data_IF_372311243910
#
_entry.id   IF_372311243910
#
_cell.length_a   1.000
_cell.length_b   1.000
_cell.length_c   1.000
_cell.angle_alpha   90.00
_cell.angle_beta   90.00
_cell.angle_gamma   90.00
#
_symmetry.space_group_name_H-M   'P 1'
#
loop_
_entity.id
_entity.type
_entity.pdbx_description
1 polymer ?
#
# COMPACT_ATOMS: atom_id res chain seq x y z
N UNK A 1 22.56 12.26 24.07
CA UNK A 1 21.25 12.69 22.66
C UNK A 1 21.76 11.31 21.88
N UNK A 2 20.52 10.32 21.90
CA UNK A 2 20.57 9.25 21.10
C UNK A 2 19.92 9.43 20.07
N UNK A 3 20.35 9.30 18.20
CA UNK A 3 19.69 8.95 17.28
C UNK A 3 18.69 8.20 17.07
N UNK A 4 17.44 8.88 16.82
CA UNK A 4 15.95 8.09 16.60
C UNK A 4 16.48 6.34 15.22
N UNK A 5 16.99 5.81 16.21
CA UNK A 5 16.94 4.52 14.86
C UNK A 5 15.89 4.38 14.16
N UNK A 6 15.92 4.03 12.58
CA UNK A 6 14.94 4.31 11.89
C UNK A 6 14.99 2.33 12.24
N UNK A 7 13.43 1.88 12.19
CA UNK A 7 13.48 0.77 12.45
C UNK A 7 13.49 0.15 11.63
N UNK A 8 14.17 -0.80 11.52
CA UNK A 8 14.06 -1.52 9.97
C UNK A 8 13.80 -2.75 10.31
N UNK A 9 12.32 -2.90 9.70
CA UNK A 9 11.62 -4.66 10.04
C UNK A 9 12.21 -5.78 9.63
N UNK A 10 12.18 -6.57 10.80
CA UNK A 10 13.65 -7.66 10.35
C UNK A 10 12.92 -8.45 8.75
N UNK A 11 14.07 -8.92 7.72
CA UNK A 11 14.27 -9.25 6.90
C UNK A 11 13.25 -10.79 7.12
N UNK A 12 12.41 -11.21 5.82
CA UNK A 12 11.24 -11.77 5.99
C UNK A 12 10.08 -11.86 7.20
N UNK A 13 10.08 -10.52 7.65
CA UNK A 13 8.72 -11.08 8.41
C UNK A 13 7.66 -11.10 7.80
N UNK A 14 6.78 -11.76 7.95
CA UNK A 14 5.17 -12.09 6.99
C UNK A 14 4.15 -11.79 8.23
N UNK A 15 2.96 -10.83 7.53
CA UNK A 15 2.14 -10.94 7.92
C UNK A 15 1.22 -11.88 7.15
N UNK A 16 -0.27 -12.35 7.94
CA UNK A 16 -1.32 -12.91 7.47
C UNK A 16 -2.88 -12.63 7.71
N UNK A 17 -3.51 -13.11 7.25
CA UNK A 17 -4.71 -13.17 8.11
C UNK A 17 -5.94 -13.33 6.94
N UNK A 18 -6.99 -12.95 6.95
CA UNK A 18 -8.12 -13.44 6.27
C UNK A 18 -9.10 -11.79 5.32
N UNK A 19 -8.84 -11.92 4.16
CA UNK A 19 -9.56 -11.24 3.31
C UNK A 19 -10.93 -11.38 3.36
N UNK A 20 -11.97 -10.84 3.78
CA UNK A 20 -13.82 -11.32 3.49
C UNK A 20 -14.27 -9.93 1.92
N UNK A 21 -14.51 -10.32 1.55
CA UNK A 21 -15.69 -10.15 0.14
C UNK A 21 -17.21 -10.21 0.36
N UNK A 22 -17.47 -9.27 1.13
CA UNK A 22 -19.26 -10.09 1.49
C UNK A 22 -19.77 -10.02 0.35
N UNK A 23 -20.64 -11.37 -0.09
CA UNK A 23 -20.95 -11.33 -1.56
C UNK A 23 -22.13 -10.62 -1.65
N UNK A 24 -22.68 -9.63 -0.19
CA UNK A 24 -23.76 -8.98 -0.49
C UNK A 24 -23.91 -7.35 -0.86
N UNK A 25 -22.24 -6.69 -0.84
CA UNK A 25 -21.48 -5.58 -1.29
C UNK A 25 -22.04 -5.37 -3.08
N UNK A 26 -23.02 -4.74 -3.29
CA UNK A 26 -23.52 -3.75 -4.33
C UNK A 26 -22.66 -4.09 -5.70
N UNK A 27 -21.33 -3.73 -5.29
CA UNK A 27 -20.59 -4.18 -6.79
C UNK A 27 -20.86 -5.52 -7.25
N UNK A 28 -21.20 -6.51 -6.99
CA UNK A 28 -21.30 -7.44 -7.37
C UNK A 28 -22.77 -7.91 -8.43
N UNK A 29 -23.79 -6.60 -8.08
CA UNK A 29 -24.48 -7.03 -8.89
C UNK A 29 -24.84 -6.03 -10.42
N UNK A 30 -23.17 -5.46 -10.50
CA UNK A 30 -22.67 -5.36 -11.67
C UNK A 30 -21.03 -5.90 -12.50
N UNK A 31 -20.59 -6.34 -11.08
CA UNK A 31 -19.80 -7.03 -11.69
C UNK A 31 -19.27 -8.66 -11.01
N UNK A 32 -19.71 -9.41 -11.87
CA UNK A 32 -20.23 -9.62 -12.86
C UNK A 32 -22.20 -10.14 -12.92
N UNK A 33 -22.80 -9.47 -13.40
CA UNK A 33 -24.47 -10.35 -13.18
C UNK A 33 -24.76 -11.42 -13.51
N UNK A 34 -24.96 -12.19 -12.52
CA UNK A 34 -25.17 -13.74 -12.64
C UNK A 34 -23.79 -14.88 -12.39
N UNK A 35 -22.43 -13.55 -12.21
CA UNK A 35 -20.74 -14.88 -12.10
C UNK A 35 -20.73 -13.61 -11.05
N UNK A 36 -20.82 -13.31 -9.70
CA UNK A 36 -19.93 -12.29 -9.26
C UNK A 36 -18.53 -12.68 -9.28
N UNK A 37 -17.85 -11.75 -9.17
CA UNK A 37 -16.67 -11.90 -9.43
C UNK A 37 -15.68 -10.58 -8.24
N UNK A 38 -15.13 -10.85 -7.48
CA UNK A 38 -14.00 -9.95 -6.93
C UNK A 38 -13.35 -9.04 -7.90
N UNK A 39 -13.80 -7.53 -8.02
CA UNK A 39 -12.58 -6.76 -9.01
C UNK A 39 -11.13 -7.13 -8.48
N UNK A 40 -10.31 -6.85 -9.49
CA UNK A 40 -9.04 -7.12 -9.12
C UNK A 40 -8.22 -6.05 -8.23
N UNK A 41 -8.69 -5.10 -8.70
CA UNK A 41 -8.51 -3.78 -7.31
C UNK A 41 -8.91 -3.67 -6.65
N UNK A 42 -9.61 -4.75 -6.09
CA UNK A 42 -10.29 -4.54 -4.89
C UNK A 42 -9.28 -5.43 -4.06
N UNK A 43 -9.07 -6.82 -4.67
CA UNK A 43 -7.65 -7.48 -3.80
C UNK A 43 -6.21 -6.69 -3.70
N UNK A 44 -6.08 -5.92 -4.83
CA UNK A 44 -5.07 -5.06 -4.57
C UNK A 44 -5.11 -4.28 -3.51
N UNK A 45 -6.60 -3.60 -3.24
CA UNK A 45 -6.53 -2.64 -2.58
C UNK A 45 -6.47 -3.08 -0.78
N UNK A 46 -7.35 -4.69 -0.88
CA UNK A 46 -7.37 -5.01 -0.12
C UNK A 46 -5.74 -5.27 0.97
N UNK A 47 -4.81 -5.80 -0.04
CA UNK A 47 -3.28 -5.56 0.12
C UNK A 47 -2.42 -4.78 1.17
N UNK A 48 -2.88 -3.78 0.00
CA UNK A 48 -2.57 -2.52 0.63
C UNK A 48 -2.93 -1.90 1.87
N UNK A 49 -4.33 -2.40 1.77
CA UNK A 49 -4.50 -1.73 3.42
C UNK A 49 -4.09 -2.94 4.39
N UNK A 50 -4.39 -3.89 4.43
CA UNK A 50 -3.16 -4.48 5.11
C UNK A 50 -1.93 -4.62 5.25
N UNK A 51 -0.75 -4.12 4.41
CA UNK A 51 -0.04 -3.37 4.21
C UNK A 51 0.38 -2.03 5.20
N UNK A 52 -0.50 -1.24 4.93
CA UNK A 52 -0.95 -0.13 5.79
C UNK A 52 -1.01 0.10 7.61
N UNK A 53 -1.55 -1.03 7.62
CA UNK A 53 -1.73 -1.34 9.68
C UNK A 53 -0.61 -1.64 9.92
N UNK A 54 0.33 -2.76 8.99
CA UNK A 54 1.71 -2.97 9.69
C UNK A 54 2.65 -2.52 10.05
N UNK A 55 3.01 -1.75 8.76
CA UNK A 55 4.20 -0.93 7.74
C UNK A 55 3.83 0.23 7.94
N UNK A 56 2.86 1.10 8.46
CA UNK A 56 2.82 2.69 8.14
C UNK A 56 3.30 3.22 7.26
N UNK A 57 3.41 2.30 5.81
CA UNK A 57 3.49 3.15 4.33
C UNK A 57 2.56 3.25 3.96
N UNK A 58 2.21 4.92 3.40
CA UNK A 58 1.51 5.56 2.83
C UNK A 58 1.30 5.33 1.29
N UNK A 59 2.15 5.49 0.55
CA UNK A 59 2.15 4.96 -0.73
C UNK A 59 2.74 3.88 -1.17
N UNK A 60 1.80 3.18 -2.22
CA UNK A 60 2.64 1.90 -2.63
C UNK A 60 2.84 2.00 -4.37
N UNK A 61 3.58 1.58 -4.76
CA UNK A 61 3.56 1.22 -6.41
C UNK A 61 3.77 -0.62 -6.57
N UNK A 62 2.53 -0.39 -7.30
CA UNK A 62 2.36 -1.84 -7.61
C UNK A 62 3.07 -2.46 -8.78
N UNK A 63 3.67 -3.91 -8.59
CA UNK A 63 4.50 -4.47 -9.59
C UNK A 63 3.90 -6.12 -9.22
N UNK A 64 3.81 -6.44 -10.85
CA UNK A 64 3.68 -7.58 -11.14
C UNK A 64 2.60 -8.24 -10.71
N UNK A 65 1.15 -8.05 -10.32
CA UNK A 65 0.25 -8.90 -9.96
C UNK A 65 -0.10 -9.48 -10.83
N UNK A 66 -0.67 -10.85 -10.60
CA UNK A 66 -0.83 -11.92 -11.61
C UNK A 66 -2.27 -12.44 -10.85
N UNK A 67 -3.60 -12.44 -11.48
CA UNK A 67 -4.87 -12.75 -10.97
C UNK A 67 -4.88 -14.33 -11.65
N UNK A 68 -4.54 -15.67 -10.77
CA UNK A 68 -4.78 -17.31 -11.73
C UNK A 68 -5.71 -16.85 -11.89
N UNK A 69 -6.39 -16.95 -11.35
CA UNK A 69 -8.37 -17.28 -11.58
C UNK A 69 -9.47 -16.20 -11.14
N UNK A 70 -10.28 -16.17 -11.37
CA UNK A 70 -11.36 -16.27 -10.74
C UNK A 70 -11.68 -15.83 -9.28
N UNK A 71 -11.36 -14.66 -8.96
CA UNK A 71 -11.97 -14.88 -7.41
C UNK A 71 -13.65 -14.53 -6.86
N UNK A 72 -14.63 -16.02 -6.45
CA UNK A 72 -15.79 -15.19 -6.16
C UNK A 72 -15.97 -14.02 -4.63
N UNK A 73 -16.67 -13.85 -4.39
CA UNK A 73 -17.18 -12.97 -3.13
C UNK A 73 -17.28 -14.05 -1.83
N UNK A 74 -16.16 -14.24 -1.33
CA UNK A 74 -15.55 -15.22 -0.12
C UNK A 74 -14.95 -14.57 0.74
N UNK A 75 -14.61 -15.70 2.13
CA UNK A 75 -13.11 -15.55 2.56
C UNK A 75 -11.79 -16.00 2.07
N UNK A 76 -11.01 -15.40 1.80
CA UNK A 76 -9.91 -15.85 1.28
C UNK A 76 -8.33 -15.61 2.52
N UNK A 77 -7.40 -16.82 2.67
CA UNK A 77 -6.20 -16.66 3.40
C UNK A 77 -5.47 -15.77 1.97
N UNK A 78 -4.65 -14.81 3.14
CA UNK A 78 -3.47 -13.60 2.76
C UNK A 78 -2.30 -14.03 3.50
N UNK A 79 -1.03 -13.79 2.50
CA UNK A 79 -0.29 -13.61 3.60
C UNK A 79 1.07 -12.51 2.37
N UNK A 80 1.24 -11.12 3.18
CA UNK A 80 2.39 -10.21 2.67
C UNK A 80 3.76 -10.85 3.71
N UNK A 81 4.41 -11.17 2.83
CA UNK A 81 6.37 -11.23 3.10
C UNK A 81 6.99 -10.29 3.04
N UNK A 82 7.86 -9.95 3.71
CA UNK A 82 8.87 -9.06 3.42
C UNK A 82 10.34 -9.40 2.67
N UNK A 83 10.36 -8.98 1.54
CA UNK A 83 11.41 -9.53 0.57
C UNK A 83 12.16 -8.34 0.01
N UNK A 84 13.46 -8.20 0.46
CA UNK A 84 14.23 -6.71 0.32
C UNK A 84 13.59 -5.72 0.32
N UNK A 85 13.28 -4.87 -0.46
CA UNK A 85 12.28 -3.75 -0.32
C UNK A 85 11.11 -4.01 -0.72
N UNK A 86 10.89 -5.09 -1.01
CA UNK A 86 9.15 -5.11 -1.37
C UNK A 86 8.65 -5.93 -0.39
N UNK A 87 7.68 -5.84 -1.13
CA UNK A 87 6.22 -6.77 0.06
C UNK A 87 5.56 -7.63 -1.18
N UNK A 88 5.58 -9.31 -1.18
CA UNK A 88 5.28 -10.03 -1.59
C UNK A 88 3.59 -10.58 -1.37
N UNK A 89 3.04 -10.37 -1.96
CA UNK A 89 1.64 -10.51 -1.79
C UNK A 89 1.02 -11.83 -2.39
N UNK A 90 0.57 -12.50 -1.98
CA UNK A 90 -0.35 -13.70 -1.95
C UNK A 90 -1.61 -13.75 -1.37
N UNK A 91 -2.32 -14.40 -2.15
CA UNK A 91 -3.99 -14.98 -1.51
C UNK A 91 -4.21 -15.96 -1.96
N UNK A 92 -4.76 -17.26 -1.14
CA UNK A 92 -5.16 -18.66 -1.32
C UNK A 92 -6.58 -18.49 -1.05
N UNK A 93 -6.37 -19.81 -1.81
CA UNK A 93 -7.58 -20.49 -1.38
C UNK A 93 -7.49 -22.23 -1.07
N UNK A 94 -7.98 -22.76 -0.09
CA UNK A 94 -7.02 -24.11 0.34
C UNK A 94 -5.99 -24.61 -0.18
N UNK A 95 -4.83 -23.73 0.43
CA UNK A 95 -3.43 -23.88 -0.39
C UNK A 95 -3.39 -23.83 -1.73
N UNK A 96 -4.28 -23.49 -2.30
CA UNK A 96 -3.99 -22.49 -3.96
C UNK A 96 -3.95 -21.31 -4.10
N UNK A 97 -2.95 -21.25 -4.49
CA UNK A 97 -2.51 -19.30 -5.25
C UNK A 97 -3.62 -19.06 -6.20
N UNK A 98 -4.09 -17.78 -5.86
CA UNK A 98 -4.92 -16.98 -6.44
C UNK A 98 -4.65 -16.05 -7.20
N UNK A 99 -4.32 -15.52 -6.21
CA UNK A 99 -3.60 -14.16 -6.68
C UNK A 99 -1.91 -13.52 -5.97
N UNK A 100 -0.85 -13.14 -6.69
CA UNK A 100 0.35 -13.16 -6.35
C UNK A 100 0.88 -11.38 -6.92
N UNK A 101 1.55 -11.13 -6.20
CA UNK A 101 1.98 -9.74 -6.35
C UNK A 101 3.14 -8.99 -5.56
N UNK A 102 3.70 -7.71 -5.94
CA UNK A 102 4.04 -6.93 -4.83
C UNK A 102 3.74 -5.48 -5.11
N UNK A 103 4.17 -5.16 -3.81
CA UNK A 103 3.62 -3.76 -3.32
C UNK A 103 5.53 -3.03 -3.04
N UNK A 104 5.51 -2.31 -3.68
CA UNK A 104 7.48 -1.60 -3.27
C UNK A 104 6.47 0.13 -2.32
N UNK A 105 6.91 0.09 -1.13
CA UNK A 105 6.23 1.37 -0.05
C UNK A 105 7.16 2.46 -1.08
N UNK A 106 6.73 3.56 -0.82
CA UNK A 106 7.11 5.29 -1.11
C UNK A 106 7.38 5.25 0.22
N UNK A 107 8.65 4.83 1.23
CA UNK A 107 8.71 5.17 1.98
C UNK A 107 9.23 7.14 1.96
N UNK A 108 8.39 7.51 1.70
CA UNK A 108 8.51 9.42 1.30
C UNK A 108 9.61 10.03 2.02
N UNK A 109 10.37 9.58 1.24
CA UNK A 109 11.98 10.79 1.63
C UNK A 109 11.52 11.80 2.50
N UNK A 110 11.71 11.73 3.44
CA UNK A 110 11.66 13.07 4.62
C UNK A 110 12.20 14.21 3.76
N UNK A 111 10.66 15.26 4.54
CA UNK A 111 10.57 16.26 3.78
C UNK A 111 11.71 17.25 4.41
N UNK A 112 12.76 17.10 3.80
CA UNK A 112 13.96 18.34 4.80
C UNK A 112 13.19 19.53 4.90
N UNK A 113 13.23 19.78 6.31
CA UNK A 113 12.93 21.09 6.74
C UNK A 113 13.47 22.17 5.55
N UNK A 114 12.01 23.20 5.42
CA UNK A 114 12.21 24.24 4.35
C UNK A 114 12.96 24.97 5.74
N UNK A 115 14.29 25.21 5.18
CA UNK A 115 15.20 26.02 6.00
C UNK A 115 14.55 27.30 5.89
N UNK A 116 14.47 28.74 6.84
CA UNK A 116 14.50 29.59 7.48
C UNK A 116 15.04 30.37 6.93
N UNK A 117 15.37 31.46 5.23
CA UNK A 117 15.75 31.98 4.73
C UNK A 117 15.30 33.80 5.61
N UNK A 118 17.31 34.10 6.32
CA UNK A 118 16.69 35.38 7.02
C UNK A 118 16.03 36.45 5.75
N UNK A 119 15.52 37.60 6.97
CA UNK A 119 15.44 38.98 6.07
C UNK A 119 16.66 39.43 5.44
N UNK A 120 16.19 40.11 4.03
CA UNK A 120 17.26 40.72 3.40
C UNK A 120 17.13 42.00 3.06
N UNK A 121 16.94 42.51 4.44
CA UNK A 121 17.10 44.35 4.54
C UNK A 121 17.42 44.90 2.89
N UNK A 122 16.59 45.93 2.53
CA UNK A 122 17.38 47.05 1.17
C UNK A 122 16.14 48.18 1.79
N UNK A 123 17.44 48.65 1.82
CA UNK A 123 16.92 50.69 2.19
C UNK A 123 16.92 50.99 0.87
N UNK A 124 16.21 51.12 0.22
CA UNK A 124 16.56 52.48 -0.50
C UNK A 124 15.37 54.17 -0.58
N UNK A 125 16.20 55.03 -0.31
CA UNK A 125 15.69 56.35 0.08
C UNK A 125 15.75 56.89 -1.57
N UNK A 126 14.93 58.09 -1.76
CA UNK A 126 14.82 58.96 -2.84
C UNK A 126 13.50 59.11 -3.41
N UNK A 127 12.67 60.37 -3.21
CA UNK A 127 13.00 61.16 -3.26
C UNK A 127 11.83 62.31 -3.66
N UNK A 128 11.19 63.25 -3.02
CA UNK A 128 10.05 64.21 -3.67
C UNK A 128 11.29 64.96 -4.47
N UNK A 129 10.27 65.33 -5.61
CA UNK A 129 10.04 66.27 -6.65
C UNK A 129 8.02 66.98 -6.81
#
# INVERSE_FOLDING_TARGET
MMDPKKQTSPEGATWSGTFIFDPTDAIYMFHFPSQPVVPGSLIVHAFMEAARRVLQIRNFRLEAFRFREFVQPDGYEYSIEQAGSRLRCSLFRENRLLVTGFLIGDDGASMESAESAPLRHEARERGRL
#
